data_IF_002212408491
#
_entry.id   IF_002212408491
#
_cell.length_a   1.000
_cell.length_b   1.000
_cell.length_c   1.000
_cell.angle_alpha   90.00
_cell.angle_beta   90.00
_cell.angle_gamma   90.00
#
_symmetry.space_group_name_H-M   'P 1'
#
loop_
_entity.id
_entity.type
_entity.pdbx_description
1 polymer ?
#
# COMPACT_ATOMS: atom_id res chain seq x y z
N UNK A 1 72.31 -9.02 -43.03
CA UNK A 1 71.96 -9.57 -41.95
C UNK A 1 70.87 -8.84 -40.77
N UNK A 2 69.28 -8.64 -41.14
CA UNK A 2 68.29 -8.29 -40.77
C UNK A 2 67.86 -9.82 -39.47
N UNK A 3 67.95 -9.26 -38.30
CA UNK A 3 67.30 -10.44 -37.28
C UNK A 3 67.08 -10.43 -35.96
N UNK A 4 67.96 -9.49 -35.41
CA UNK A 4 67.83 -9.05 -34.12
C UNK A 4 66.52 -8.27 -33.87
N UNK A 5 66.50 -7.17 -34.33
CA UNK A 5 65.66 -6.09 -34.42
C UNK A 5 63.95 -6.31 -33.90
N UNK A 6 63.72 -6.94 -35.55
CA UNK A 6 62.30 -7.76 -36.12
C UNK A 6 61.66 -8.49 -34.42
N UNK A 7 62.77 -9.76 -34.41
CA UNK A 7 62.53 -10.84 -33.62
C UNK A 7 62.19 -10.00 -32.00
N UNK A 8 62.84 -8.78 -31.47
CA UNK A 8 63.03 -8.14 -30.22
C UNK A 8 61.16 -7.32 -30.89
N UNK A 9 60.95 -6.82 -31.54
CA UNK A 9 59.53 -6.31 -32.22
C UNK A 9 58.31 -7.08 -32.01
N UNK A 10 58.39 -8.08 -33.07
CA UNK A 10 57.34 -9.32 -32.51
C UNK A 10 57.06 -10.20 -31.44
N UNK A 11 58.06 -10.32 -30.48
CA UNK A 11 58.17 -10.52 -28.99
C UNK A 11 57.77 -9.31 -28.07
N UNK A 12 57.56 -7.75 -28.43
CA UNK A 12 57.19 -6.92 -27.73
C UNK A 12 55.34 -6.70 -28.03
N UNK A 13 55.22 -7.37 -29.26
CA UNK A 13 54.05 -6.81 -29.77
C UNK A 13 52.76 -7.94 -29.25
N UNK A 14 53.54 -9.65 -29.15
CA UNK A 14 52.86 -11.03 -28.56
C UNK A 14 52.48 -10.31 -27.22
N UNK A 15 53.68 -10.05 -26.68
CA UNK A 15 53.69 -9.88 -25.19
C UNK A 15 52.35 -8.64 -24.57
N UNK A 16 52.26 -7.60 -25.43
CA UNK A 16 51.45 -6.38 -25.48
C UNK A 16 49.75 -6.70 -25.69
N UNK A 17 49.91 -7.28 -26.93
CA UNK A 17 48.43 -8.06 -27.11
C UNK A 17 47.96 -9.01 -26.03
N UNK A 18 49.10 -10.03 -25.40
CA UNK A 18 48.52 -10.36 -24.01
C UNK A 18 48.47 -10.04 -23.23
N UNK A 19 48.53 -8.50 -22.67
CA UNK A 19 48.81 -8.21 -21.59
C UNK A 19 47.14 -7.03 -21.86
N UNK A 20 47.17 -6.74 -23.19
CA UNK A 20 45.97 -5.78 -23.57
C UNK A 20 44.84 -6.65 -23.35
N UNK A 21 44.64 -7.94 -23.76
CA UNK A 21 43.73 -9.09 -23.37
C UNK A 21 43.17 -9.20 -21.63
N UNK A 22 44.54 -9.34 -21.45
CA UNK A 22 44.34 -9.56 -19.98
C UNK A 22 43.50 -7.95 -18.91
N UNK A 23 44.07 -7.03 -19.62
CA UNK A 23 43.18 -5.82 -18.69
C UNK A 23 42.54 -5.83 -19.30
N UNK A 24 42.02 -5.62 -20.74
CA UNK A 24 40.31 -5.76 -20.83
C UNK A 24 39.13 -6.77 -20.47
N UNK A 25 39.73 -7.93 -20.19
CA UNK A 25 38.93 -9.05 -19.05
C UNK A 25 38.93 -8.74 -17.84
N UNK A 26 39.78 -8.25 -17.66
CA UNK A 26 39.73 -7.53 -16.19
C UNK A 26 39.07 -6.23 -15.56
N UNK A 27 39.00 -5.26 -16.60
CA UNK A 27 37.46 -4.34 -16.67
C UNK A 27 36.64 -4.92 -17.26
N UNK A 28 36.56 -5.53 -17.75
CA UNK A 28 35.30 -6.10 -18.47
C UNK A 28 34.71 -6.93 -16.50
N UNK A 29 34.96 -7.11 -15.98
CA UNK A 29 34.72 -8.47 -14.95
C UNK A 29 34.26 -7.04 -13.51
N UNK A 30 35.14 -5.57 -13.64
CA UNK A 30 35.12 -5.13 -12.61
C UNK A 30 33.72 -4.10 -13.32
N UNK A 31 33.33 -4.05 -14.49
CA UNK A 31 32.03 -3.44 -15.25
C UNK A 31 31.23 -3.95 -14.79
N UNK A 32 31.40 -5.87 -15.16
CA UNK A 32 29.96 -6.58 -14.23
C UNK A 32 29.51 -6.32 -12.66
N UNK A 33 30.95 -6.15 -11.95
CA UNK A 33 31.12 -6.48 -10.45
C UNK A 33 30.09 -4.73 -10.19
N UNK A 34 30.51 -3.83 -10.87
CA UNK A 34 29.34 -2.39 -10.67
C UNK A 34 28.24 -2.73 -10.87
N UNK A 35 27.67 -3.17 -12.39
CA UNK A 35 26.77 -3.76 -12.42
C UNK A 35 25.77 -4.30 -11.11
N UNK A 36 26.43 -5.34 -11.11
CA UNK A 36 25.65 -6.39 -10.09
C UNK A 36 25.82 -5.57 -8.70
N UNK A 37 26.37 -4.50 -8.34
CA UNK A 37 26.17 -3.62 -7.38
C UNK A 37 24.82 -2.75 -7.38
N UNK A 38 25.22 -1.99 -8.18
CA UNK A 38 24.64 -1.05 -9.07
C UNK A 38 23.11 -1.68 -9.25
N UNK A 39 22.91 -3.28 -9.52
CA UNK A 39 21.49 -3.35 -9.38
C UNK A 39 20.76 -3.68 -7.54
N UNK A 40 22.09 -4.37 -7.09
CA UNK A 40 21.32 -4.47 -6.00
C UNK A 40 21.35 -3.55 -4.87
N UNK A 41 21.75 -2.13 -4.80
CA UNK A 41 21.37 -0.71 -4.77
C UNK A 41 20.16 -0.30 -5.60
N UNK A 42 20.19 -0.63 -6.41
CA UNK A 42 19.08 0.02 -7.24
C UNK A 42 17.12 -1.31 -7.40
N UNK A 43 17.39 -2.34 -7.05
CA UNK A 43 16.26 -3.43 -8.03
C UNK A 43 15.78 -3.70 -5.90
N UNK A 44 14.64 -3.46 -5.81
CA UNK A 44 13.32 -3.89 -4.84
C UNK A 44 13.39 -5.51 -5.41
N UNK A 45 13.55 -6.00 -5.79
CA UNK A 45 13.97 -7.60 -6.80
C UNK A 45 12.72 -9.00 -5.80
N UNK A 46 12.62 -8.16 -4.11
CA UNK A 46 11.58 -8.71 -3.17
C UNK A 46 10.30 -7.85 -3.11
N UNK A 47 9.42 -8.73 -4.30
CA UNK A 47 8.61 -7.84 -4.96
C UNK A 47 7.66 -6.93 -3.81
N UNK A 48 6.70 -5.76 -4.93
CA UNK A 48 5.77 -5.10 -3.61
C UNK A 48 5.10 -6.84 -3.67
N UNK A 49 5.01 -7.10 -1.94
CA UNK A 49 3.93 -7.92 -1.50
C UNK A 49 2.91 -6.19 -1.51
N UNK A 50 1.96 -6.82 -3.08
CA UNK A 50 0.54 -6.72 -2.85
C UNK A 50 0.42 -7.58 -1.57
N UNK A 51 0.33 -6.98 -0.43
CA UNK A 51 -1.48 -8.15 0.21
C UNK A 51 -2.41 -7.59 -0.59
N UNK A 52 -2.25 -8.77 -1.18
CA UNK A 52 -3.53 -9.27 -2.11
C UNK A 52 -4.36 -9.12 -0.66
N UNK A 53 -4.96 -7.68 0.34
CA UNK A 53 -5.90 -7.99 0.86
C UNK A 53 -6.91 -7.10 -0.22
N UNK A 54 -7.75 -8.63 -0.61
CA UNK A 54 -8.37 -8.55 -1.09
C UNK A 54 -9.53 -7.30 -0.40
N UNK A 55 -9.06 -6.13 -0.90
CA UNK A 55 -10.17 -5.21 -0.10
C UNK A 55 -11.60 -5.19 -0.82
N UNK A 56 -12.30 -5.70 0.03
CA UNK A 56 -13.71 -6.08 -0.69
C UNK A 56 -14.01 -4.06 -1.03
N UNK A 57 -14.25 -4.18 -2.82
CA UNK A 57 -14.12 -2.77 -3.24
C UNK A 57 -15.56 -2.19 -2.75
N UNK A 58 -15.72 -1.13 -2.57
CA UNK A 58 -16.86 -0.45 -1.73
C UNK A 58 -17.59 -0.12 -3.16
N UNK A 59 -18.72 -0.41 -2.95
CA UNK A 59 -20.00 -0.24 -4.32
C UNK A 59 -20.37 1.12 -4.63
N UNK A 60 -19.95 1.92 -5.89
CA UNK A 60 -19.58 3.25 -6.26
C UNK A 60 -21.16 4.07 -6.32
N UNK A 61 -22.12 2.84 -6.30
CA UNK A 61 -23.57 3.30 -6.02
C UNK A 61 -24.56 3.20 -5.28
N UNK A 62 -24.25 2.69 -4.02
CA UNK A 62 -24.41 2.74 -2.85
C UNK A 62 -23.84 3.71 -2.04
N UNK A 63 -22.37 4.45 -2.20
CA UNK A 63 -22.10 5.41 -1.80
C UNK A 63 -22.00 6.59 -1.97
N UNK A 64 -22.72 6.53 -3.04
CA UNK A 64 -23.14 7.78 -4.00
C UNK A 64 -24.60 8.13 -3.16
N UNK A 65 -25.62 6.79 -3.06
CA UNK A 65 -26.88 7.19 -2.50
C UNK A 65 -26.76 7.26 -1.27
N UNK A 66 -25.76 7.09 -0.41
CA UNK A 66 -25.78 7.17 1.05
C UNK A 66 -25.36 8.84 1.12
N UNK A 67 -23.95 9.48 -0.04
CA UNK A 67 -24.15 10.95 0.22
C UNK A 67 -25.12 11.50 -0.13
N UNK A 68 -26.02 11.53 -1.02
CA UNK A 68 -27.00 11.83 -1.44
C UNK A 68 -28.09 12.14 -0.77
N UNK A 69 -28.39 11.32 0.05
CA UNK A 69 -29.28 10.77 1.41
C UNK A 69 -28.81 11.61 2.62
N UNK A 70 -27.60 11.87 2.99
CA UNK A 70 -27.53 12.76 3.75
C UNK A 70 -26.74 14.04 3.83
N UNK A 71 -26.30 14.34 1.92
CA UNK A 71 -26.50 15.91 2.09
C UNK A 71 -27.39 16.51 1.33
N UNK A 72 -28.50 15.86 1.01
CA UNK A 72 -29.49 16.47 0.40
C UNK A 72 -31.02 16.59 0.90
N UNK A 73 -31.44 14.88 0.95
CA UNK A 73 -32.69 14.81 1.68
C UNK A 73 -32.83 14.83 2.72
N UNK A 74 -31.40 15.02 3.66
CA UNK A 74 -31.67 15.63 5.43
C UNK A 74 -30.68 16.72 5.18
N UNK A 75 -30.63 17.67 4.57
CA UNK A 75 -30.13 18.94 4.55
C UNK A 75 -31.09 20.03 4.87
N UNK A 76 -30.31 21.27 6.04
CA UNK A 76 -29.07 20.87 6.91
C UNK A 76 -28.93 20.42 7.85
N UNK A 77 -28.02 19.23 7.77
CA UNK A 77 -27.41 18.53 8.88
C UNK A 77 -26.76 19.20 10.22
N UNK A 78 -27.25 20.63 10.43
CA UNK A 78 -25.94 21.13 11.31
C UNK A 78 -26.48 21.20 12.87
N UNK A 79 -26.31 21.53 13.94
CA UNK A 79 -26.57 21.33 15.60
C UNK A 79 -27.79 22.45 15.84
N UNK A 80 -28.51 23.43 14.72
CA UNK A 80 -29.44 23.98 14.94
C UNK A 80 -30.96 23.33 14.22
N UNK A 81 -30.11 22.47 13.25
CA UNK A 81 -31.07 22.38 12.57
C UNK A 81 -31.50 19.92 13.53
N UNK A 82 -31.83 20.19 14.79
CA UNK A 82 -32.18 19.06 15.55
C UNK A 82 -32.97 18.10 14.60
N UNK A 83 -34.12 18.38 14.28
CA UNK A 83 -35.18 17.42 13.21
C UNK A 83 -34.44 16.57 12.40
N UNK A 84 -33.72 17.70 11.82
CA UNK A 84 -32.78 16.74 10.06
C UNK A 84 -31.03 15.68 11.17
N UNK A 85 -30.90 16.48 12.38
CA UNK A 85 -29.98 15.98 12.63
C UNK A 85 -30.67 14.41 13.13
N UNK A 86 -31.66 14.56 13.79
CA UNK A 86 -32.50 12.90 14.33
C UNK A 86 -32.69 12.24 12.97
N UNK A 87 -33.02 12.82 11.96
CA UNK A 87 -33.41 11.95 10.86
C UNK A 87 -31.92 10.98 10.36
N UNK A 88 -30.91 12.19 10.26
CA UNK A 88 -29.47 11.31 9.93
C UNK A 88 -29.29 10.34 10.93
N UNK A 89 -29.72 10.66 12.25
CA UNK A 89 -29.05 9.50 13.42
C UNK A 89 -29.91 8.03 12.65
N UNK A 90 -30.98 8.49 12.93
CA UNK A 90 -31.99 7.72 12.22
C UNK A 90 -31.43 6.55 11.21
N UNK A 91 -31.32 6.82 9.97
CA UNK A 91 -30.93 6.74 8.92
C UNK A 91 -29.61 6.16 9.06
N UNK A 92 -28.60 6.66 9.61
CA UNK A 92 -27.02 5.78 9.91
C UNK A 92 -27.45 4.73 10.47
N UNK A 93 -28.36 4.81 11.91
CA UNK A 93 -28.64 3.24 12.55
C UNK A 93 -29.11 2.60 12.21
N UNK A 94 -30.23 3.06 10.79
CA UNK A 94 -30.50 1.94 10.10
C UNK A 94 -29.86 1.20 9.74
N UNK A 95 -29.00 1.74 8.72
CA UNK A 95 -27.57 1.19 7.95
C UNK A 95 -26.79 0.12 8.88
N UNK A 96 -26.52 0.64 10.12
CA UNK A 96 -25.79 0.00 10.89
C UNK A 96 -26.42 -1.36 11.17
N UNK A 97 -27.56 -1.56 11.29
CA UNK A 97 -28.47 -2.57 11.69
C UNK A 97 -28.63 -3.53 10.95
N UNK A 98 -28.39 -3.31 9.34
CA UNK A 98 -28.35 -4.26 8.43
C UNK A 98 -26.79 -5.14 8.72
N UNK A 99 -25.44 -4.44 9.25
CA UNK A 99 -24.54 -5.11 9.10
C UNK A 99 -24.79 -5.94 10.86
N UNK A 100 -23.56 -7.18 10.68
CA UNK A 100 -23.43 -8.03 12.00
C UNK A 100 -23.15 -7.24 12.77
N UNK A 101 -22.96 -6.35 12.99
CA UNK A 101 -22.38 -5.55 14.25
C UNK A 101 -23.10 -5.26 15.26
N UNK A 102 -23.05 -4.82 16.87
CA UNK A 102 -23.99 -4.47 17.47
C UNK A 102 -23.86 -2.82 17.48
N UNK A 103 -25.11 -2.24 17.10
CA UNK A 103 -25.34 -0.36 17.48
C UNK A 103 -25.80 -0.26 18.12
N UNK A 104 -25.29 0.68 19.49
CA UNK A 104 -25.73 1.98 20.10
C UNK A 104 -25.33 3.36 19.65
N UNK A 105 -26.72 3.86 20.64
CA UNK A 105 -26.76 5.33 21.04
C UNK A 105 -25.87 5.91 21.92
N UNK A 106 -25.40 7.12 21.97
CA UNK A 106 -24.59 7.85 23.10
C UNK A 106 -25.69 9.23 24.02
N UNK A 107 -27.07 9.36 24.40
CA UNK A 107 -27.44 10.49 24.31
C UNK A 107 -26.25 11.82 25.18
N UNK A 108 -26.52 12.70 24.72
CA UNK A 108 -25.96 14.20 25.61
C UNK A 108 -26.80 14.78 25.39
N UNK A 109 -26.39 16.26 26.52
CA UNK A 109 -27.23 17.53 26.39
C UNK A 109 -25.95 18.98 26.21
N UNK A 110 -26.38 19.52 25.25
CA UNK A 110 -25.27 20.52 25.10
C UNK A 110 -26.58 22.08 24.90
N UNK A 111 -26.31 23.03 26.04
CA UNK A 111 -26.92 24.52 25.88
C UNK A 111 -28.78 23.84 25.93
N UNK A 112 -29.29 23.18 26.50
CA UNK A 112 -30.19 22.55 26.88
C UNK A 112 -31.05 21.60 25.71
N UNK A 113 -30.38 21.69 24.64
CA UNK A 113 -30.34 20.71 23.27
C UNK A 113 -29.90 18.93 23.44
N UNK A 114 -30.75 18.21 23.49
CA UNK A 114 -30.39 16.61 23.31
C UNK A 114 -30.07 16.93 22.10
N UNK A 115 -28.69 15.92 21.93
CA UNK A 115 -28.09 15.15 20.85
C UNK A 115 -27.48 13.67 21.05
N UNK A 116 -27.30 13.11 19.90
CA UNK A 116 -26.94 11.50 20.12
C UNK A 116 -25.77 11.34 18.97
N UNK A 117 -24.91 10.49 19.39
CA UNK A 117 -23.80 9.99 18.40
C UNK A 117 -24.29 8.19 18.12
N UNK A 118 -24.59 7.61 17.55
CA UNK A 118 -24.52 6.64 16.56
C UNK A 118 -23.12 5.60 16.77
N UNK A 119 -23.26 4.23 17.14
CA UNK A 119 -22.07 3.78 17.57
C UNK A 119 -22.23 2.51 17.05
N UNK A 120 -21.52 1.95 16.24
CA UNK A 120 -21.17 0.53 15.35
C UNK A 120 -20.07 -0.02 15.42
N UNK A 121 -19.93 -1.44 16.57
CA UNK A 121 -18.91 -2.29 17.22
C UNK A 121 -18.98 -3.53 16.41
N UNK A 122 -17.98 -3.57 15.25
CA UNK A 122 -18.03 -4.42 14.55
C UNK A 122 -16.99 -5.81 15.14
N UNK A 123 -16.62 -6.06 16.71
CA UNK A 123 -15.82 -6.81 16.82
C UNK A 123 -16.24 -7.77 16.96
N UNK A 124 -14.91 -8.59 16.41
CA UNK A 124 -15.11 -10.16 16.25
C UNK A 124 -16.36 -11.16 16.21
N UNK A 125 -17.26 -11.04 15.76
CA UNK A 125 -18.11 -12.39 15.52
C UNK A 125 -17.12 -14.04 15.27
N UNK A 126 -17.08 -14.42 16.49
CA UNK A 126 -16.68 -15.72 16.89
C UNK A 126 -16.51 -16.36 15.05
N UNK A 127 -15.12 -16.32 14.77
CA UNK A 127 -14.52 -17.58 14.33
C UNK A 127 -14.22 -18.70 15.72
N UNK A 128 -14.88 -18.93 16.22
CA UNK A 128 -14.77 -20.96 16.82
C UNK A 128 -13.72 -21.60 15.97
N UNK A 129 -12.31 -21.73 16.24
CA UNK A 129 -11.56 -22.65 15.64
C UNK A 129 -10.47 -22.86 16.50
N UNK A 130 -10.92 -23.90 17.42
CA UNK A 130 -10.01 -24.25 18.03
C UNK A 130 -8.09 -23.88 18.29
N UNK A 131 -7.68 -22.96 19.53
CA UNK A 131 -6.65 -23.05 19.62
C UNK A 131 -6.59 -23.44 21.27
N UNK A 132 -7.14 -24.22 21.78
CA UNK A 132 -6.37 -24.65 22.88
C UNK A 132 -4.44 -24.79 22.73
N UNK A 133 -4.47 -24.16 23.90
CA UNK A 133 -2.67 -23.88 24.48
C UNK A 133 -3.00 -24.42 25.87
N UNK A 134 -2.54 -25.84 26.14
CA UNK A 134 -2.32 -26.66 26.94
C UNK A 134 -0.58 -25.57 27.80
#
# INVERSE_FOLDING_TARGET
MPGSNEQLWQEEHATRLRIIKRVSVVILLLLLFLAGISLWITQPLFGKRDAQIDLVKADQIKLKEHVETLSQDYYPRNYQNVHNLDLTADYIRSEFEKTGGRVSEQNFTVNGSSYRNVILNLGESVSTGERRYR
#
